data_IF_784316428969
#
_entry.id   IF_784316428969
#
_cell.length_a   1.000
_cell.length_b   1.000
_cell.length_c   1.000
_cell.angle_alpha   90.00
_cell.angle_beta   90.00
_cell.angle_gamma   90.00
#
_symmetry.space_group_name_H-M   'P 1'
#
loop_
_entity.id
_entity.type
_entity.pdbx_description
1 polymer ?
#
# COMPACT_ATOMS: atom_id res chain seq x y z
N UNK A 1 29.60 -43.85 24.37
CA UNK A 1 28.24 -43.67 25.28
C UNK A 1 28.42 -42.67 26.31
N UNK A 2 28.35 -41.48 26.50
CA UNK A 2 28.39 -39.95 27.15
C UNK A 2 28.44 -39.26 26.08
N UNK A 3 27.62 -38.68 25.73
CA UNK A 3 26.94 -36.96 25.39
C UNK A 3 27.23 -35.87 26.64
N UNK A 4 28.43 -34.97 26.32
CA UNK A 4 28.42 -34.16 27.21
C UNK A 4 28.07 -32.60 25.67
N UNK A 5 26.98 -32.49 26.73
CA UNK A 5 26.48 -31.01 26.31
C UNK A 5 27.59 -29.89 26.65
N UNK A 6 28.09 -28.83 25.46
CA UNK A 6 28.38 -27.76 25.37
C UNK A 6 27.39 -26.69 25.79
N UNK A 7 26.92 -26.00 27.11
CA UNK A 7 26.67 -24.68 27.00
C UNK A 7 26.99 -23.81 25.65
N UNK A 8 26.18 -23.27 24.68
CA UNK A 8 26.54 -22.05 24.27
C UNK A 8 25.95 -21.23 25.04
N UNK A 9 26.59 -20.08 25.83
CA UNK A 9 26.15 -18.89 26.19
C UNK A 9 25.84 -18.20 25.47
N UNK A 10 24.31 -17.74 25.28
CA UNK A 10 23.97 -16.55 24.28
C UNK A 10 24.56 -15.42 24.79
N UNK A 11 24.93 -14.48 24.27
CA UNK A 11 25.04 -12.64 24.68
C UNK A 11 23.91 -12.52 23.82
N UNK A 12 22.58 -11.97 24.28
CA UNK A 12 21.85 -11.44 23.49
C UNK A 12 21.57 -9.80 24.17
N UNK A 13 22.29 -9.10 23.06
CA UNK A 13 22.40 -7.50 23.59
C UNK A 13 20.73 -7.21 23.29
N UNK A 14 20.32 -6.93 24.25
CA UNK A 14 18.68 -5.99 24.37
C UNK A 14 19.52 -4.49 24.07
N UNK A 15 19.09 -4.05 22.94
CA UNK A 15 19.14 -2.71 23.06
C UNK A 15 17.67 -2.41 22.98
N UNK A 16 17.35 -1.94 24.24
CA UNK A 16 15.68 -1.44 24.85
C UNK A 16 16.23 -0.10 24.50
N UNK A 17 15.57 0.36 23.13
CA UNK A 17 14.79 1.36 22.57
C UNK A 17 13.71 1.96 23.53
N UNK A 18 13.61 3.13 24.22
CA UNK A 18 12.54 3.22 24.95
C UNK A 18 11.82 3.93 23.41
N UNK A 19 10.66 3.06 23.27
CA UNK A 19 9.48 4.18 23.05
C UNK A 19 8.29 4.67 23.74
N UNK A 20 8.54 5.92 24.14
CA UNK A 20 7.99 6.72 24.76
C UNK A 20 5.93 6.57 24.08
N UNK A 21 5.24 5.31 24.64
CA UNK A 21 3.84 5.14 24.27
C UNK A 21 2.92 6.91 24.68
N UNK A 22 3.18 7.50 23.72
CA UNK A 22 2.51 8.73 23.65
C UNK A 22 0.84 8.12 23.83
N UNK A 23 -0.05 8.55 25.19
CA UNK A 23 -1.27 8.24 25.36
C UNK A 23 -1.80 8.91 24.27
N UNK A 24 -2.63 7.58 23.45
CA UNK A 24 -3.67 8.32 22.59
C UNK A 24 -4.80 8.11 23.63
N UNK A 25 -5.64 9.37 23.61
CA UNK A 25 -7.11 9.30 24.41
C UNK A 25 -8.19 8.11 23.74
N UNK A 26 -7.89 7.35 24.21
CA UNK A 26 -9.07 6.60 23.47
C UNK A 26 -10.83 6.91 23.90
N UNK A 27 -11.28 8.13 23.31
CA UNK A 27 -12.81 8.08 23.08
C UNK A 27 -12.74 6.64 23.02
N UNK A 28 -12.95 5.66 23.93
CA UNK A 28 -13.81 4.38 23.93
C UNK A 28 -15.42 4.65 24.41
N UNK A 29 -15.84 4.99 23.25
CA UNK A 29 -17.54 4.87 24.19
C UNK A 29 -17.51 3.31 24.15
N UNK A 30 -17.91 3.44 25.70
CA UNK A 30 -18.78 2.35 26.06
C UNK A 30 -19.90 1.78 25.71
N UNK A 31 -19.43 1.10 24.91
CA UNK A 31 -20.86 0.48 24.62
C UNK A 31 -21.22 -0.63 25.56
N UNK A 32 -22.62 0.04 26.28
CA UNK A 32 -22.98 -1.16 27.49
C UNK A 32 -23.58 -2.13 26.63
N UNK A 33 -23.41 -3.27 26.71
CA UNK A 33 -24.53 -4.63 26.15
C UNK A 33 -25.83 -3.86 26.46
N UNK A 34 -26.77 -4.00 26.05
CA UNK A 34 -28.04 -3.89 26.19
C UNK A 34 -29.15 -2.59 26.81
N UNK A 35 -28.71 -1.98 25.71
CA UNK A 35 -29.76 -0.58 25.40
C UNK A 35 -29.82 -0.05 24.24
N UNK A 36 -30.98 -0.27 23.51
CA UNK A 36 -31.30 -0.29 22.02
C UNK A 36 -31.11 1.29 21.71
N UNK A 37 -30.04 2.10 21.72
CA UNK A 37 -29.65 3.06 21.49
C UNK A 37 -30.20 4.11 20.61
N UNK A 38 -31.22 5.08 20.57
CA UNK A 38 -31.98 5.86 19.12
C UNK A 38 -30.89 6.82 19.05
N UNK A 39 -30.33 6.77 17.96
CA UNK A 39 -29.05 8.00 17.43
C UNK A 39 -30.17 8.72 16.82
N UNK A 40 -30.28 10.17 16.67
CA UNK A 40 -30.92 10.96 15.48
C UNK A 40 -29.37 11.89 14.79
N UNK A 41 -29.81 11.57 13.89
CA UNK A 41 -28.31 12.26 13.09
C UNK A 41 -28.69 12.96 11.89
N UNK A 42 -28.15 14.23 11.96
CA UNK A 42 -28.04 15.40 10.82
C UNK A 42 -27.79 15.04 9.86
N UNK A 43 -27.59 15.30 8.65
CA UNK A 43 -26.87 15.21 7.53
C UNK A 43 -25.04 15.37 7.80
N UNK A 44 -24.81 16.74 8.15
CA UNK A 44 -23.60 17.07 8.81
C UNK A 44 -22.70 16.31 9.51
N UNK A 45 -23.83 15.68 10.77
CA UNK A 45 -23.14 14.36 11.71
C UNK A 45 -22.55 12.97 10.74
N UNK A 46 -23.78 12.81 10.07
CA UNK A 46 -23.51 12.13 9.22
C UNK A 46 -22.53 11.67 8.36
N UNK A 47 -22.15 13.33 7.61
CA UNK A 47 -21.06 13.15 6.98
C UNK A 47 -19.53 13.23 7.32
N UNK A 48 -19.81 13.61 8.61
CA UNK A 48 -18.38 13.38 9.13
C UNK A 48 -18.39 12.73 9.79
N UNK A 49 -19.45 11.70 10.44
CA UNK A 49 -18.88 10.16 11.08
C UNK A 49 -18.36 9.33 10.06
N UNK A 50 -19.20 9.48 8.76
CA UNK A 50 -18.68 8.63 7.46
C UNK A 50 -16.90 9.10 7.20
N UNK A 51 -17.01 10.19 6.96
CA UNK A 51 -15.76 10.48 6.97
C UNK A 51 -14.20 9.94 7.67
N UNK A 52 -14.48 9.46 9.09
CA UNK A 52 -13.78 9.33 10.17
C UNK A 52 -13.81 7.52 10.19
N UNK A 53 -14.91 7.39 9.82
CA UNK A 53 -15.31 5.84 10.50
C UNK A 53 -15.43 4.74 9.82
N UNK A 54 -16.55 5.16 8.61
CA UNK A 54 -17.00 4.37 7.49
C UNK A 54 -15.30 3.33 7.10
N UNK A 55 -15.58 2.58 6.38
CA UNK A 55 -14.80 1.38 5.93
C UNK A 55 -14.20 1.65 4.59
N UNK A 56 -14.66 2.39 4.24
CA UNK A 56 -14.24 3.41 3.08
C UNK A 56 -13.06 3.86 3.05
N UNK A 57 -13.57 5.01 4.18
CA UNK A 57 -13.01 5.72 4.40
C UNK A 57 -11.25 5.81 5.02
N UNK A 58 -11.51 4.99 5.94
CA UNK A 58 -10.74 3.75 6.75
C UNK A 58 -9.42 3.35 5.69
N UNK A 59 -10.23 2.68 4.76
CA UNK A 59 -9.10 2.16 3.30
C UNK A 59 -8.89 3.06 2.77
N UNK A 60 -9.53 4.12 2.26
CA UNK A 60 -8.77 5.54 1.70
C UNK A 60 -7.35 6.05 2.42
N UNK A 61 -7.61 6.10 4.13
CA UNK A 61 -6.17 6.60 5.02
C UNK A 61 -5.31 5.82 4.77
N UNK A 62 -5.52 4.37 5.16
CA UNK A 62 -4.56 3.19 4.78
C UNK A 62 -4.13 2.95 3.49
N UNK A 63 -4.43 3.65 2.19
CA UNK A 63 -4.16 3.30 1.19
C UNK A 63 -2.93 4.25 0.81
N UNK A 64 -3.41 6.05 1.07
CA UNK A 64 -2.63 7.15 1.27
C UNK A 64 -1.64 6.83 2.12
N UNK A 65 -1.42 6.41 3.79
CA UNK A 65 -0.48 5.68 4.02
C UNK A 65 0.63 4.65 3.63
N UNK A 66 0.32 4.00 2.99
CA UNK A 66 1.09 3.15 2.13
C UNK A 66 1.64 3.71 1.38
N UNK A 67 1.05 4.62 0.36
CA UNK A 67 1.86 5.33 -0.63
C UNK A 67 2.67 6.52 -0.33
N UNK A 68 2.30 7.47 1.05
CA UNK A 68 3.26 8.33 1.60
C UNK A 68 4.58 6.93 2.17
N UNK A 69 4.72 6.16 2.78
CA UNK A 69 5.77 5.26 3.39
C UNK A 69 6.94 4.91 2.19
N UNK A 70 5.87 4.59 1.30
CA UNK A 70 6.37 4.14 -0.04
C UNK A 70 6.85 5.49 -0.68
N UNK A 71 6.84 6.50 -0.82
CA UNK A 71 7.15 7.57 -1.00
C UNK A 71 8.44 8.33 0.17
N UNK A 72 8.78 7.61 1.19
CA UNK A 72 9.28 7.93 2.03
C UNK A 72 10.74 7.10 2.42
N UNK A 73 10.12 5.81 1.83
CA UNK A 73 11.22 4.93 1.67
C UNK A 73 11.94 5.59 0.36
N UNK A 74 11.20 5.85 -0.62
CA UNK A 74 11.94 5.87 -1.82
C UNK A 74 12.76 7.26 -1.40
N UNK A 75 12.34 8.10 -1.06
CA UNK A 75 13.35 9.63 -0.51
C UNK A 75 14.39 8.88 0.41
N UNK A 76 14.60 7.73 1.18
CA UNK A 76 15.51 7.01 1.98
C UNK A 76 16.66 6.27 1.36
N UNK A 77 16.18 6.16 -0.07
CA UNK A 77 17.25 5.42 -1.01
C UNK A 77 18.06 6.30 -1.80
N UNK A 78 18.02 7.43 -1.41
CA UNK A 78 19.24 8.66 -1.40
C UNK A 78 19.85 8.96 -0.37
N UNK A 79 19.74 8.45 0.88
CA UNK A 79 20.14 8.53 2.03
C UNK A 79 21.27 7.45 1.79
N UNK A 80 22.69 8.11 2.73
CA UNK A 80 23.80 6.40 3.16
C UNK A 80 22.72 5.70 3.93
N UNK A 81 22.95 4.28 3.51
CA UNK A 81 22.42 3.37 4.34
C UNK A 81 23.62 2.63 5.02
N UNK A 82 23.37 2.10 6.20
CA UNK A 82 24.61 1.41 7.46
C UNK A 82 23.83 0.09 7.41
N UNK A 83 24.93 -0.70 6.86
CA UNK A 83 24.03 -2.48 7.01
C UNK A 83 25.32 -3.16 7.85
N UNK A 84 24.64 -4.47 8.66
CA UNK A 84 26.02 -4.85 9.41
C UNK A 84 25.22 -6.30 8.64
N UNK A 85 26.34 -7.05 8.28
CA UNK A 85 26.05 -8.70 7.46
C UNK A 85 26.64 -9.26 8.44
N UNK A 86 26.82 -11.14 8.46
CA UNK A 86 27.54 -12.13 8.81
C UNK A 86 26.83 -13.48 8.20
N UNK A 87 27.59 -14.01 7.34
CA UNK A 87 27.74 -15.16 6.87
C UNK A 87 28.25 -16.28 7.37
N UNK A 88 27.97 -16.68 8.79
CA UNK A 88 28.88 -18.55 9.23
C UNK A 88 28.80 -19.48 8.32
N UNK A 89 29.86 -19.67 7.87
CA UNK A 89 30.17 -21.01 6.57
C UNK A 89 30.22 -22.05 7.37
N UNK A 90 29.67 -23.77 7.08
CA UNK A 90 30.32 -24.65 8.03
C UNK A 90 30.58 -25.42 6.97
N UNK A 91 31.87 -25.46 6.42
CA UNK A 91 32.20 -26.09 4.95
C UNK A 91 33.27 -27.29 5.24
N UNK A 92 32.53 -28.81 4.94
CA UNK A 92 33.24 -30.16 4.75
C UNK A 92 33.14 -30.38 3.35
N UNK A 93 34.20 -30.31 2.43
CA UNK A 93 34.07 -31.09 1.12
C UNK A 93 35.71 -31.51 1.04
N UNK A 94 35.68 -32.15 -0.19
CA UNK A 94 37.12 -32.52 -0.45
C UNK A 94 37.23 -31.36 -1.96
N UNK A 95 38.36 -30.77 -1.95
CA UNK A 95 39.18 -29.84 -2.75
C UNK A 95 40.15 -30.11 -2.91
N UNK A 96 40.27 -29.91 -4.78
CA UNK A 96 41.90 -30.07 -5.37
C UNK A 96 42.57 -28.82 -5.00
N UNK A 97 43.40 -29.16 -4.94
CA UNK A 97 44.55 -28.47 -4.48
C UNK A 97 45.56 -28.50 -4.53
N UNK A 98 46.61 -27.37 -6.03
CA UNK A 98 47.81 -27.54 -6.20
C UNK A 98 48.99 -27.18 -5.54
N UNK A 99 50.00 -28.64 -5.41
CA UNK A 99 50.62 -28.31 -4.59
C UNK A 99 51.88 -27.42 -5.50
N UNK A 100 52.80 -26.75 -4.24
CA UNK A 100 53.97 -26.09 -5.32
C UNK A 100 54.38 -26.29 -6.19
N UNK A 101 54.93 -27.45 -6.13
CA UNK A 101 55.60 -28.39 -7.16
C UNK A 101 54.60 -28.40 -8.28
N UNK A 102 53.55 -28.03 -8.84
CA UNK A 102 52.40 -28.05 -9.90
C UNK A 102 51.58 -29.38 -9.88
N UNK A 103 51.99 -30.33 -8.68
CA UNK A 103 50.70 -31.66 -8.34
C UNK A 103 49.58 -31.48 -7.90
N UNK A 104 48.46 -31.97 -8.12
CA UNK A 104 47.48 -31.72 -7.78
C UNK A 104 46.75 -33.40 -7.02
N UNK A 105 46.38 -32.72 -5.78
CA UNK A 105 45.73 -33.61 -4.85
C UNK A 105 44.41 -33.40 -4.56
N UNK A 106 43.93 -34.01 -4.00
CA UNK A 106 42.64 -33.92 -3.67
C UNK A 106 43.00 -34.08 -1.64
N UNK A 107 42.30 -32.69 -1.07
CA UNK A 107 42.63 -32.53 0.45
C UNK A 107 41.10 -32.41 0.59
N UNK A 108 40.55 -32.89 1.79
CA UNK A 108 39.79 -32.76 2.66
C UNK A 108 39.48 -31.57 3.47
N UNK A 109 38.42 -30.51 3.44
CA UNK A 109 38.44 -29.54 3.82
C UNK A 109 37.36 -29.52 5.00
N UNK A 110 37.92 -29.36 6.38
CA UNK A 110 36.73 -29.28 7.06
C UNK A 110 36.73 -27.56 7.77
N UNK A 111 36.29 -26.97 7.58
CA UNK A 111 36.32 -25.40 7.90
C UNK A 111 35.27 -24.96 8.19
N UNK A 112 35.44 -24.35 9.41
CA UNK A 112 34.03 -22.89 9.88
C UNK A 112 34.71 -21.77 9.74
N UNK A 113 34.32 -21.13 8.65
CA UNK A 113 33.93 -19.32 8.55
C UNK A 113 33.24 -18.57 9.09
N UNK A 114 33.57 -17.39 9.51
CA UNK A 114 32.65 -16.88 10.45
C UNK A 114 32.90 -15.11 9.62
N UNK A 115 31.88 -14.73 9.08
CA UNK A 115 32.91 -13.29 8.41
C UNK A 115 31.60 -11.97 9.34
N UNK A 116 32.10 -11.18 9.48
CA UNK A 116 31.42 -9.81 9.95
C UNK A 116 31.65 -8.54 9.24
N UNK A 117 30.78 -8.16 8.59
CA UNK A 117 30.98 -7.05 7.40
C UNK A 117 29.87 -5.97 7.63
N UNK A 118 30.68 -4.59 8.00
CA UNK A 118 29.86 -3.09 8.22
C UNK A 118 30.09 -2.52 7.26
N UNK A 119 28.77 -2.07 6.53
CA UNK A 119 29.40 -1.41 5.18
C UNK A 119 28.53 -0.27 5.03
N UNK A 120 28.94 0.90 4.45
CA UNK A 120 27.62 2.16 4.45
C UNK A 120 27.81 2.01 3.15
N UNK A 121 26.05 1.92 2.38
CA UNK A 121 25.90 2.05 0.95
C UNK A 121 25.09 3.63 0.55
N UNK A 122 25.63 4.62 -0.38
CA UNK A 122 25.23 5.63 -0.99
C UNK A 122 24.94 5.55 -2.57
N UNK A 123 23.67 5.38 -2.79
CA UNK A 123 23.38 5.64 -4.91
C UNK A 123 23.82 7.25 -4.59
N UNK A 124 24.13 7.21 -5.95
CA UNK A 124 24.34 8.50 -7.02
C UNK A 124 23.25 8.48 -8.20
N UNK A 125 22.19 8.95 -7.78
CA UNK A 125 21.15 9.65 -8.61
C UNK A 125 21.73 9.72 -10.23
N UNK A 126 22.59 10.63 -9.94
CA UNK A 126 23.32 11.15 -11.31
C UNK A 126 23.60 10.35 -12.60
N UNK A 127 24.65 9.37 -11.81
CA UNK A 127 24.86 8.27 -12.49
C UNK A 127 24.46 7.09 -12.63
N UNK A 128 23.91 6.33 -11.81
CA UNK A 128 23.24 5.68 -11.44
C UNK A 128 23.81 4.48 -10.77
N UNK A 129 25.23 4.92 -9.98
CA UNK A 129 26.15 3.71 -9.53
C UNK A 129 26.05 4.40 -8.19
N UNK A 130 26.90 3.28 -7.05
CA UNK A 130 26.97 3.32 -5.69
C UNK A 130 28.65 3.13 -5.44
N UNK A 131 28.42 4.67 -4.23
CA UNK A 131 29.35 4.84 -3.33
C UNK A 131 29.78 3.81 -2.37
N UNK A 132 30.51 2.74 -1.43
CA UNK A 132 30.52 2.87 -0.41
C UNK A 132 31.82 2.59 0.18
N UNK A 133 31.78 2.46 1.65
CA UNK A 133 32.75 2.29 2.55
C UNK A 133 32.26 1.18 3.21
N UNK A 134 33.54 0.25 3.56
CA UNK A 134 33.40 -1.16 4.29
C UNK A 134 34.18 -1.58 4.95
N UNK A 135 33.98 -2.26 6.23
CA UNK A 135 35.13 -2.69 6.86
C UNK A 135 34.43 -4.06 7.51
N UNK A 136 35.43 -5.13 7.32
CA UNK A 136 35.21 -6.61 7.46
C UNK A 136 36.36 -7.06 8.23
N UNK A 137 35.52 -8.17 8.89
CA UNK A 137 36.71 -9.18 9.87
C UNK A 137 35.99 -10.58 9.80
N UNK A 138 36.97 -11.91 9.18
CA UNK A 138 36.32 -13.06 9.16
C UNK A 138 37.66 -13.94 9.62
N UNK A 139 36.74 -14.78 10.27
CA UNK A 139 37.76 -15.81 11.23
C UNK A 139 37.74 -17.35 10.78
N UNK A 140 38.34 -17.80 9.78
CA UNK A 140 38.69 -19.23 9.55
C UNK A 140 39.08 -20.36 10.46
N UNK A 141 38.23 -21.18 11.03
CA UNK A 141 39.09 -22.43 11.69
C UNK A 141 38.92 -23.63 10.56
N UNK A 142 40.03 -24.44 10.40
CA UNK A 142 40.11 -25.59 10.21
C UNK A 142 40.16 -26.48 10.99
N UNK A 143 39.22 -27.35 11.25
CA UNK A 143 39.38 -28.74 12.07
C UNK A 143 40.63 -29.92 11.92
N UNK A 144 40.91 -30.18 10.82
CA UNK A 144 41.78 -31.10 10.33
C UNK A 144 43.33 -30.81 11.09
N UNK A 145 43.56 -29.54 11.10
CA UNK A 145 44.93 -29.06 11.25
C UNK A 145 44.69 -27.85 12.70
N UNK A 146 43.33 -28.02 13.33
CA UNK A 146 43.33 -27.45 14.51
C UNK A 146 44.40 -25.69 14.20
N UNK A 147 43.99 -25.37 13.05
CA UNK A 147 44.55 -24.12 13.12
C UNK A 147 43.36 -22.92 12.94
N UNK A 148 43.41 -21.55 13.38
CA UNK A 148 42.59 -20.30 12.94
C UNK A 148 43.25 -19.65 12.93
N UNK A 149 42.78 -18.71 11.73
CA UNK A 149 43.75 -17.60 10.58
C UNK A 149 42.34 -16.51 10.62
N UNK A 150 42.42 -15.03 11.09
CA UNK A 150 41.59 -13.93 10.41
C UNK A 150 42.25 -13.11 9.92
N UNK A 151 41.28 -12.79 8.72
CA UNK A 151 41.67 -11.76 7.69
C UNK A 151 40.49 -10.40 8.07
N UNK A 152 41.28 -9.28 8.22
CA UNK A 152 40.53 -8.44 8.36
C UNK A 152 40.58 -7.37 7.05
N UNK A 153 39.95 -6.34 6.91
CA UNK A 153 39.94 -5.65 6.36
C UNK A 153 39.21 -4.02 6.62
N UNK A 154 39.75 -3.57 7.39
CA UNK A 154 39.52 -2.40 8.36
C UNK A 154 38.86 -1.32 7.90
N UNK A 155 39.39 -0.55 6.49
CA UNK A 155 38.81 0.18 5.62
C UNK A 155 39.03 -0.22 3.99
N UNK A 156 37.67 -0.53 3.49
CA UNK A 156 37.64 -0.26 2.19
C UNK A 156 36.75 0.52 1.91
N UNK A 157 37.44 1.74 0.74
CA UNK A 157 36.45 2.60 -0.06
C UNK A 157 36.38 2.07 -1.63
N UNK A 158 35.05 1.97 -2.06
CA UNK A 158 34.90 1.86 -3.70
C UNK A 158 33.63 2.65 -4.49
N UNK A 159 33.65 2.25 -5.66
CA UNK A 159 32.45 2.57 -6.33
C UNK A 159 32.29 1.87 -7.42
N UNK A 160 30.54 1.56 -7.48
CA UNK A 160 30.47 0.59 -8.57
C UNK A 160 29.25 1.61 -9.26
N UNK A 161 29.43 1.60 -10.61
CA UNK A 161 28.95 2.04 -11.41
C UNK A 161 28.90 1.30 -13.13
N UNK A 162 27.37 0.95 -13.71
CA UNK A 162 27.20 0.48 -14.67
C UNK A 162 27.05 1.59 -15.80
N UNK A 163 28.22 1.64 -16.84
CA UNK A 163 28.30 2.86 -17.29
C UNK A 163 27.31 3.28 -18.66
N UNK A 164 26.54 1.98 -19.54
CA UNK A 164 25.85 1.55 -20.16
C UNK A 164 24.47 0.98 -19.65
N UNK A 165 24.38 1.13 -18.44
CA UNK A 165 22.96 0.70 -18.00
C UNK A 165 21.61 1.75 -18.12
N UNK A 166 20.68 0.95 -17.85
CA UNK A 166 19.44 1.68 -17.23
C UNK A 166 19.32 2.57 -15.73
N UNK A 167 19.48 3.63 -15.67
CA UNK A 167 19.50 4.08 -14.36
C UNK A 167 18.01 4.62 -13.76
N UNK A 168 17.69 3.46 -13.09
CA UNK A 168 16.44 3.58 -12.46
C UNK A 168 16.26 4.66 -11.45
N UNK A 169 17.50 5.15 -10.81
CA UNK A 169 16.97 6.24 -9.52
C UNK A 169 16.42 7.60 -10.60
N UNK A 170 17.33 7.33 -12.31
CA UNK A 170 17.10 9.12 -12.43
C UNK A 170 15.32 8.98 -13.17
N UNK A 171 14.73 7.83 -13.18
CA UNK A 171 13.33 7.41 -13.55
C UNK A 171 12.77 7.82 -12.21
N UNK A 172 12.89 7.03 -11.28
CA UNK A 172 12.01 6.97 -10.06
C UNK A 172 11.95 8.55 -9.15
N UNK A 173 13.15 9.59 -9.20
CA UNK A 173 13.13 10.90 -9.37
C UNK A 173 12.28 11.50 -9.69
N UNK A 174 11.51 11.25 -11.17
CA UNK A 174 10.49 12.09 -12.00
C UNK A 174 9.37 10.91 -11.71
N UNK A 175 9.58 9.64 -11.83
CA UNK A 175 7.76 9.39 -11.37
C UNK A 175 7.12 9.10 -9.71
N UNK A 176 8.23 9.21 -8.71
CA UNK A 176 7.86 8.94 -7.62
C UNK A 176 6.75 10.31 -7.01
N UNK A 177 7.74 11.43 -7.28
CA UNK A 177 6.95 12.89 -6.76
C UNK A 177 5.59 12.67 -7.79
N UNK A 178 5.35 12.24 -8.71
CA UNK A 178 4.07 12.26 -9.84
C UNK A 178 3.07 11.55 -8.89
N UNK A 179 3.41 10.12 -8.63
CA UNK A 179 2.66 9.02 -8.17
C UNK A 179 2.35 9.63 -6.43
N UNK A 180 3.13 10.27 -5.78
CA UNK A 180 2.92 10.76 -4.65
C UNK A 180 1.63 11.84 -4.29
N UNK A 181 2.07 12.89 -5.61
CA UNK A 181 0.61 13.64 -6.08
C UNK A 181 -0.40 13.45 -5.98
N UNK A 182 -0.72 12.16 -7.26
CA UNK A 182 -1.91 11.53 -7.42
C UNK A 182 -2.51 11.12 -6.02
N UNK A 183 -1.76 10.14 -5.27
CA UNK A 183 -1.97 9.49 -4.66
C UNK A 183 -2.30 10.31 -3.60
N UNK A 184 -2.31 11.48 -3.15
CA UNK A 184 -2.81 12.60 -2.41
C UNK A 184 -3.93 12.99 -2.72
N UNK A 185 -4.20 13.22 -3.76
CA UNK A 185 -5.44 13.88 -4.67
C UNK A 185 -6.50 12.53 -4.83
N UNK A 186 -6.14 11.30 -4.73
CA UNK A 186 -7.09 10.25 -4.50
C UNK A 186 -7.38 10.21 -3.27
N UNK A 187 -7.02 10.56 -2.16
CA UNK A 187 -7.14 10.24 -0.82
C UNK A 187 -8.42 11.08 -0.97
N UNK A 188 -7.85 12.63 -1.31
CA UNK A 188 -9.21 13.78 -1.20
C UNK A 188 -10.83 13.52 -2.19
N UNK A 189 -10.26 13.08 -3.17
CA UNK A 189 -11.07 12.48 -3.81
C UNK A 189 -12.22 11.01 -2.97
N UNK A 190 -11.58 10.09 -2.39
CA UNK A 190 -11.99 9.28 -2.07
C UNK A 190 -12.95 9.53 -0.82
N UNK A 191 -12.26 10.79 0.04
CA UNK A 191 -13.04 10.90 1.13
C UNK A 191 -14.42 12.12 0.97
N UNK A 192 -14.23 12.55 -0.56
CA UNK A 192 -15.34 13.41 -1.35
C UNK A 192 -16.77 12.35 -1.83
N UNK A 193 -16.06 11.40 -2.38
CA UNK A 193 -16.89 10.10 -2.88
C UNK A 193 -17.67 9.35 -1.59
N UNK A 194 -17.05 9.51 -0.60
CA UNK A 194 -17.73 8.58 0.77
C UNK A 194 -18.48 9.67 1.29
N UNK A 195 -18.38 10.80 1.27
CA UNK A 195 -19.24 11.93 1.63
C UNK A 195 -20.79 11.87 0.65
N UNK A 196 -20.15 11.88 -0.81
CA UNK A 196 -21.26 11.97 -1.72
C UNK A 196 -22.42 10.72 -1.54
N UNK A 197 -21.77 9.30 -1.30
CA UNK A 197 -22.27 8.06 -1.06
C UNK A 197 -23.42 8.46 0.12
N UNK A 198 -22.53 8.66 1.58
CA UNK A 198 -22.97 9.31 3.07
C UNK A 198 -24.76 9.94 2.41
N UNK A 199 -24.53 10.64 1.43
CA UNK A 199 -26.08 12.07 1.35
C UNK A 199 -26.86 10.54 0.63
N UNK A 200 -26.19 10.51 -0.37
CA UNK A 200 -27.32 9.18 -1.08
C UNK A 200 -28.34 8.06 -0.31
N UNK A 201 -27.67 7.48 0.90
CA UNK A 201 -27.95 7.05 1.87
C UNK A 201 -28.54 7.20 3.03
N UNK A 202 -28.30 8.70 3.52
CA UNK A 202 -29.14 9.45 4.45
C UNK A 202 -30.65 9.72 3.70
N UNK A 203 -30.45 9.97 2.55
CA UNK A 203 -31.68 10.92 1.65
C UNK A 203 -32.63 9.67 1.44
N UNK A 204 -32.15 8.52 1.08
CA UNK A 204 -32.87 6.89 1.11
C UNK A 204 -33.23 6.38 2.40
N UNK A 205 -33.14 6.45 3.51
CA UNK A 205 -33.75 6.41 5.04
C UNK A 205 -34.81 7.39 4.93
N UNK A 206 -34.17 8.62 5.06
CA UNK A 206 -35.21 9.86 5.02
C UNK A 206 -36.18 9.53 4.51
N UNK A 207 -36.64 9.17 2.92
CA UNK A 207 -37.50 8.94 2.08
C UNK A 207 -38.65 7.66 2.74
N UNK A 208 -37.23 6.59 2.99
CA UNK A 208 -37.98 5.59 3.58
C UNK A 208 -38.90 5.91 4.83
N UNK A 209 -38.28 6.60 5.81
CA UNK A 209 -39.27 6.94 7.06
C UNK A 209 -40.54 7.74 7.25
N UNK A 210 -40.23 8.45 5.88
CA UNK A 210 -41.06 9.16 5.55
C UNK A 210 -42.75 8.26 4.73
N UNK A 211 -42.02 7.51 4.17
CA UNK A 211 -42.94 6.36 3.33
C UNK A 211 -43.73 5.83 4.01
N UNK A 212 -42.86 5.20 5.27
CA UNK A 212 -43.63 4.74 6.54
C UNK A 212 -44.45 5.07 7.15
N UNK A 213 -44.18 6.61 7.28
CA UNK A 213 -45.15 7.19 8.29
C UNK A 213 -46.43 7.44 7.24
N UNK A 214 -46.87 7.71 6.16
CA UNK A 214 -47.49 7.81 5.56
C UNK A 214 -48.16 6.58 5.55
N UNK A 215 -47.50 5.34 4.98
CA UNK A 215 -48.54 3.72 4.50
C UNK A 215 -48.98 3.99 5.99
N UNK A 216 -48.85 4.22 7.07
CA UNK A 216 -49.00 3.98 8.56
C UNK A 216 -50.58 5.05 8.28
N UNK A 217 -50.42 6.30 8.09
CA UNK A 217 -51.60 7.22 8.47
C UNK A 217 -52.60 6.72 7.45
N UNK A 218 -52.12 6.43 6.37
CA UNK A 218 -53.42 5.78 5.49
C UNK A 218 -54.00 4.29 6.34
N UNK A 219 -53.03 3.18 6.64
CA UNK A 219 -53.76 2.05 7.31
C UNK A 219 -54.97 2.68 8.81
N UNK A 220 -54.59 3.55 9.30
CA UNK A 220 -55.19 4.16 10.18
C UNK A 220 -56.74 4.74 9.82
N UNK A 221 -56.51 5.43 8.61
CA UNK A 221 -57.90 5.86 8.33
C UNK A 221 -58.51 4.66 7.59
N UNK A 222 -57.63 3.68 6.80
CA UNK A 222 -58.75 2.89 6.73
C UNK A 222 -59.52 2.11 7.38
N UNK A 223 -58.64 1.68 8.62
CA UNK A 223 -59.38 0.49 9.91
C UNK A 223 -60.00 1.43 10.38
N UNK A 224 -60.41 3.31 10.53
CA UNK A 224 -61.37 3.86 11.02
C UNK A 224 -62.63 3.71 10.19
N UNK A 225 -62.09 4.06 8.88
CA UNK A 225 -63.49 3.66 7.94
C UNK A 225 -63.92 2.42 7.52
N UNK A 226 -63.12 1.48 7.74
CA UNK A 226 -63.69 -0.05 8.32
C UNK A 226 -64.61 -0.18 9.34
N UNK A 227 -63.94 0.31 10.28
CA UNK A 227 -65.08 0.52 11.83
C UNK A 227 -65.90 1.00 11.97
N UNK A 228 -66.08 2.78 11.16
CA UNK A 228 -67.62 3.03 10.75
C UNK A 228 -68.17 2.28 10.16
N UNK A 229 -67.74 1.20 8.84
CA UNK A 229 -68.47 0.83 7.65
C UNK A 229 -69.32 -0.61 8.93
N UNK A 230 -68.63 -1.27 9.61
CA UNK A 230 -69.06 -2.17 10.46
C UNK A 230 -70.50 -1.37 11.07
N UNK A 231 -70.05 -0.77 11.69
CA UNK A 231 -71.50 0.12 12.74
C UNK A 231 -72.47 0.27 11.56
N UNK A 232 -71.58 0.68 10.79
CA UNK A 232 -73.28 0.91 9.39
C UNK A 232 -74.07 -0.19 9.33
N UNK A 233 -73.36 -0.87 8.87
CA UNK A 233 -73.68 -2.74 8.43
C UNK A 233 -74.76 -3.42 9.78
N UNK A 234 -73.86 -3.07 10.76
CA UNK A 234 -74.93 -3.95 12.31
C UNK A 234 -76.16 -2.82 11.95
N UNK A 235 -76.89 -1.80 11.97
CA UNK A 235 -77.89 -1.24 11.91
C UNK A 235 -78.41 -1.20 10.08
N UNK A 236 -77.84 -2.20 9.06
CA UNK A 236 -78.79 -1.99 8.21
C UNK A 236 -78.08 -1.08 6.87
N UNK A 237 -77.83 -0.03 7.39
CA UNK A 237 -77.61 1.03 6.61
C UNK A 237 -76.43 0.98 5.25
N UNK A 238 -75.64 -0.28 5.02
CA UNK A 238 -74.47 -0.72 3.96
C UNK A 238 -75.04 -2.05 3.97
N UNK A 239 -74.42 -2.23 2.10
CA UNK A 239 -74.34 -3.69 1.97
C UNK A 239 -73.10 -4.53 2.47
N UNK A 240 -73.30 -5.83 2.71
CA UNK A 240 -71.92 -6.98 2.63
C UNK A 240 -70.87 -6.94 1.86
N UNK A 241 -71.48 -6.42 0.79
CA UNK A 241 -70.48 -6.37 -0.17
C UNK A 241 -69.48 -4.54 -0.01
N UNK A 242 -69.94 -3.54 0.50
CA UNK A 242 -69.27 -2.56 0.15
C UNK A 242 -68.55 -2.55 1.58
N UNK A 243 -68.79 -3.78 2.85
CA UNK A 243 -68.43 -3.92 4.29
C UNK A 243 -67.21 -4.77 4.09
N UNK A 244 -66.80 -5.96 2.88
CA UNK A 244 -65.75 -7.09 2.27
C UNK A 244 -64.97 -5.68 1.55
N UNK A 245 -65.75 -4.90 1.06
CA UNK A 245 -63.96 -3.62 0.33
C UNK A 245 -63.84 -2.85 1.20
N UNK A 246 -64.34 -2.47 2.15
CA UNK A 246 -63.65 -1.63 3.52
C UNK A 246 -62.67 -2.71 3.74
N UNK A 247 -63.09 -3.93 4.03
CA UNK A 247 -62.19 -4.92 4.71
C UNK A 247 -60.81 -5.28 3.91
N UNK A 248 -60.84 -5.18 2.33
CA UNK A 248 -59.89 -5.75 1.49
C UNK A 248 -59.39 -4.19 1.17
N UNK A 249 -59.62 -3.18 1.36
CA UNK A 249 -58.63 -2.10 1.96
C UNK A 249 -57.68 -2.01 3.27
N UNK A 250 -58.65 -1.73 4.06
CA UNK A 250 -57.42 -1.91 5.40
C UNK A 250 -56.56 -3.23 5.68
N UNK A 251 -57.13 -4.12 4.59
CA UNK A 251 -55.64 -5.36 4.98
C UNK A 251 -54.68 -4.81 3.61
N UNK A 252 -55.17 -4.03 2.19
CA UNK A 252 -53.98 -3.59 0.99
C UNK A 252 -53.08 -2.68 2.21
N UNK A 253 -53.67 -1.98 3.36
CA UNK A 253 -52.93 -0.54 3.39
C UNK A 253 -52.15 -1.43 4.94
N UNK A 254 -52.37 -2.69 5.56
CA UNK A 254 -51.89 -3.42 6.45
C UNK A 254 -50.36 -3.98 5.51
N UNK A 255 -50.93 -4.36 4.57
CA UNK A 255 -50.16 -4.83 3.65
C UNK A 255 -48.46 -4.33 3.34
N UNK A 256 -49.22 -2.54 3.04
CA UNK A 256 -48.19 -1.69 2.43
C UNK A 256 -47.61 -1.15 3.47
N UNK A 257 -48.30 -1.31 4.74
CA UNK A 257 -47.19 -0.56 6.22
C UNK A 257 -46.11 -1.51 6.45
N UNK A 258 -46.61 -3.03 6.51
CA UNK A 258 -45.66 -4.07 6.43
C UNK A 258 -44.38 -3.86 4.95
N UNK A 259 -44.44 -4.01 4.37
CA UNK A 259 -43.63 -3.37 3.29
C UNK A 259 -42.82 -2.06 3.15
N UNK A 260 -43.46 -0.87 3.75
CA UNK A 260 -42.80 0.33 4.00
C UNK A 260 -41.67 0.29 5.54
N UNK A 261 -41.88 -0.75 6.27
CA UNK A 261 -41.42 -0.96 7.69
C UNK A 261 -39.99 -1.64 7.28
N UNK A 262 -40.22 -2.76 6.02
CA UNK A 262 -39.05 -3.71 5.75
C UNK A 262 -38.21 -3.05 5.02
N UNK A 263 -38.83 -1.71 3.94
CA UNK A 263 -37.79 -0.69 3.42
C UNK A 263 -36.99 -0.05 4.28
N UNK A 264 -37.82 0.57 5.25
CA UNK A 264 -37.03 1.12 6.13
C UNK A 264 -36.22 0.82 6.76
N UNK A 265 -36.14 -0.62 7.24
CA UNK A 265 -34.89 -1.16 8.33
C UNK A 265 -33.70 -1.34 7.42
N UNK A 266 -34.12 -1.72 5.80
CA UNK A 266 -33.50 -1.88 5.01
C UNK A 266 -32.27 -0.74 4.76
N UNK A 267 -33.04 -0.09 4.63
CA UNK A 267 -32.19 1.28 4.01
C UNK A 267 -31.41 2.07 5.92
N UNK A 268 -32.00 1.62 6.92
CA UNK A 268 -31.36 1.95 8.02
C UNK A 268 -30.50 1.33 8.10
N UNK A 269 -30.44 0.17 8.07
CA UNK A 269 -29.16 -0.91 7.94
C UNK A 269 -28.38 -0.69 7.14
N UNK A 270 -28.02 -0.43 5.76
CA UNK A 270 -27.21 0.20 5.08
C UNK A 270 -26.60 1.16 5.45
N UNK A 271 -27.28 2.03 5.89
CA UNK A 271 -26.85 3.46 6.26
C UNK A 271 -25.77 3.09 7.95
N UNK A 272 -26.46 1.97 8.51
CA UNK A 272 -25.63 1.46 9.78
C UNK A 272 -24.27 1.20 9.25
N UNK A 273 -24.49 0.31 8.62
CA UNK A 273 -22.93 -0.47 8.03
C UNK A 273 -22.14 0.48 7.25
N UNK A 274 -22.31 1.27 6.38
CA UNK A 274 -21.53 2.12 5.78
C UNK A 274 -21.42 3.48 6.78
N UNK A 275 -22.17 4.07 7.60
CA UNK A 275 -21.12 4.62 9.11
C UNK A 275 -20.34 3.65 9.75
N UNK A 276 -20.12 2.48 9.54
CA UNK A 276 -19.25 1.79 10.81
C UNK A 276 -19.93 1.35 12.09
N UNK A 277 -21.42 1.66 12.03
CA UNK A 277 -22.33 1.48 13.22
C UNK A 277 -22.72 0.23 13.11
N UNK A 278 -22.66 -0.85 15.00
CA UNK A 278 -23.25 -2.03 15.05
C UNK A 278 -24.85 -1.66 14.48
N UNK A 279 -25.34 -2.99 13.64
CA UNK A 279 -26.28 -3.02 13.08
C UNK A 279 -27.81 -2.81 14.03
N UNK A 280 -27.53 -3.03 15.34
CA UNK A 280 -28.73 -2.94 16.46
C UNK A 280 -28.94 -1.73 16.85
N UNK A 281 -28.45 -0.64 16.49
CA UNK A 281 -28.71 1.11 16.48
C UNK A 281 -29.92 1.21 16.39
N UNK A 282 -30.97 1.64 16.87
CA UNK A 282 -31.94 2.64 15.75
C UNK A 282 -31.44 3.73 15.36
N UNK A 283 -31.02 4.25 14.42
CA UNK A 283 -30.99 5.38 13.60
C UNK A 283 -32.05 6.13 12.79
N UNK A 284 -32.42 7.19 13.69
CA UNK A 284 -33.61 8.26 13.22
C UNK A 284 -32.43 9.21 11.97
N UNK A 285 -33.18 9.73 11.08
CA UNK A 285 -32.77 10.94 10.16
C UNK A 285 -33.34 12.25 10.45
N UNK A 286 -32.94 13.16 11.12
CA UNK A 286 -33.48 14.27 11.19
C UNK A 286 -33.40 15.45 9.53
N UNK A 287 -34.28 15.82 8.84
CA UNK A 287 -33.47 16.17 7.53
C UNK A 287 -34.43 17.86 7.79
N UNK A 288 -33.31 18.47 7.61
CA UNK A 288 -33.37 20.10 7.81
C UNK A 288 -33.12 20.90 6.55
N UNK A 289 -33.91 21.39 5.54
CA UNK A 289 -34.21 21.42 4.19
C UNK A 289 -33.82 22.90 4.39
N UNK A 290 -32.61 23.25 4.29
CA UNK A 290 -32.58 24.54 3.08
C UNK A 290 -31.43 24.16 2.03
N UNK A 291 -31.71 24.08 0.89
CA UNK A 291 -31.75 23.72 0.35
C UNK A 291 -30.61 25.09 -0.70
N UNK A 292 -29.19 24.96 -0.51
CA UNK A 292 -28.54 26.24 -1.03
C UNK A 292 -28.57 26.40 -2.34
N UNK A 293 -29.10 27.64 -2.71
CA UNK A 293 -28.72 28.06 -4.37
C UNK A 293 -27.56 28.55 -5.22
N UNK A 294 -26.64 27.14 -5.09
CA UNK A 294 -25.65 27.21 -5.74
C UNK A 294 -25.43 27.27 -7.60
N UNK A 295 -24.47 28.16 -7.81
CA UNK A 295 -24.65 28.34 -9.77
C UNK A 295 -22.97 28.38 -9.34
N UNK A 296 -22.95 27.16 -10.55
CA UNK A 296 -21.67 26.46 -10.87
C UNK A 296 -20.84 27.34 -12.19
N UNK A 297 -20.01 27.80 -12.22
CA UNK A 297 -19.54 28.32 -13.39
C UNK A 297 -18.89 27.23 -13.66
N UNK A 298 -19.25 26.58 -14.91
CA UNK A 298 -17.90 25.49 -15.59
C UNK A 298 -16.59 25.53 -16.19
N UNK A 299 -16.36 27.33 -16.46
CA UNK A 299 -15.17 27.18 -16.69
C UNK A 299 -14.32 27.05 -15.43
N UNK A 300 -14.63 27.76 -14.21
CA UNK A 300 -13.83 27.71 -12.93
C UNK A 300 -13.68 25.86 -12.61
N UNK A 301 -14.96 25.05 -12.60
CA UNK A 301 -14.80 23.81 -12.78
C UNK A 301 -14.01 23.33 -13.35
N UNK A 302 -14.18 23.00 -14.65
CA UNK A 302 -12.94 22.68 -15.34
C UNK A 302 -11.54 22.75 -15.10
N UNK A 303 -11.16 24.54 -14.49
CA UNK A 303 -9.71 24.58 -14.27
C UNK A 303 -9.44 24.13 -12.73
N UNK A 304 -9.95 24.11 -11.90
CA UNK A 304 -10.80 22.85 -10.47
C UNK A 304 -10.11 22.04 -10.84
N UNK A 305 -11.18 21.21 -11.71
CA UNK A 305 -10.82 19.74 -12.09
C UNK A 305 -9.11 19.35 -12.82
N UNK A 306 -8.80 20.38 -13.68
CA UNK A 306 -7.61 19.91 -13.91
C UNK A 306 -6.41 20.07 -13.21
N UNK A 307 -6.72 20.78 -11.94
CA UNK A 307 -5.57 20.88 -10.72
C UNK A 307 -5.82 19.90 -9.97
N UNK A 308 -7.14 19.44 -9.61
CA UNK A 308 -7.32 18.69 -8.66
C UNK A 308 -7.92 17.17 -8.87
N UNK A 309 -8.03 16.81 -10.12
CA UNK A 309 -8.01 15.43 -10.51
C UNK A 309 -6.93 14.71 -10.30
N UNK A 310 -6.86 13.42 -9.53
CA UNK A 310 -5.68 12.18 -9.47
C UNK A 310 -5.31 11.92 -10.91
N UNK A 311 -6.63 11.75 -11.68
CA UNK A 311 -6.40 11.18 -12.74
C UNK A 311 -5.53 11.96 -14.07
N UNK A 312 -5.49 13.03 -13.86
CA UNK A 312 -4.06 14.41 -14.61
C UNK A 312 -2.94 13.94 -14.25
N UNK A 313 -2.59 13.77 -12.82
CA UNK A 313 -1.16 12.65 -12.43
C UNK A 313 -1.12 11.65 -12.46
N UNK A 314 -2.54 10.62 -13.23
CA UNK A 314 -2.28 8.87 -13.55
C UNK A 314 -1.89 9.29 -14.61
N UNK A 315 -1.87 10.26 -15.63
CA UNK A 315 -1.88 9.75 -17.44
C UNK A 315 -0.41 10.41 -17.52
N UNK A 316 0.00 11.49 -16.59
CA UNK A 316 1.27 12.18 -16.60
C UNK A 316 2.23 10.98 -16.14
N UNK A 317 2.21 10.08 -15.22
CA UNK A 317 2.79 8.94 -14.66
C UNK A 317 2.74 7.91 -15.56
N UNK A 318 1.88 7.60 -16.34
CA UNK A 318 1.82 6.21 -17.32
C UNK A 318 2.52 6.99 -18.55
N UNK A 319 2.96 8.10 -19.12
CA UNK A 319 3.43 8.53 -20.03
C UNK A 319 5.56 8.50 -19.65
N UNK A 320 5.43 8.91 -18.28
CA UNK A 320 6.72 8.83 -17.90
C UNK A 320 7.40 7.37 -17.30
N UNK A 321 6.33 6.68 -17.20
CA UNK A 321 6.37 5.08 -17.44
C UNK A 321 6.83 4.52 -18.09
N UNK A 322 5.92 4.79 -19.68
CA UNK A 322 6.14 3.74 -20.37
C UNK A 322 7.09 4.78 -21.00
N UNK A 323 8.07 5.77 -20.81
CA UNK A 323 9.06 6.51 -21.65
C UNK A 323 10.17 6.09 -20.92
N UNK A 324 10.24 5.55 -19.93
CA UNK A 324 11.03 4.78 -18.75
C UNK A 324 11.25 3.31 -19.23
N UNK A 325 10.45 2.60 -19.48
CA UNK A 325 10.07 1.11 -19.98
C UNK A 325 10.85 0.66 -21.43
N UNK A 326 10.96 2.56 -22.55
CA UNK A 326 11.50 2.14 -23.55
C UNK A 326 13.01 2.63 -23.53
N UNK A 327 13.79 2.93 -22.58
CA UNK A 327 15.15 3.53 -21.96
C UNK A 327 15.25 2.25 -21.35
N UNK A 328 14.84 1.71 -20.36
CA UNK A 328 15.38 0.32 -20.04
C UNK A 328 15.56 -0.69 -21.54
N UNK A 329 14.84 -0.63 -21.94
CA UNK A 329 14.55 -2.10 -22.81
C UNK A 329 15.91 -1.66 -24.18
N UNK A 330 16.11 -0.25 -24.29
CA UNK A 330 17.11 0.39 -24.85
C UNK A 330 18.43 0.03 -24.46
N UNK A 331 19.06 0.00 -23.06
CA UNK A 331 19.84 -0.19 -21.79
C UNK A 331 19.95 -1.75 -21.83
N UNK A 332 18.84 -2.68 -22.21
CA UNK A 332 19.57 -4.03 -22.25
C UNK A 332 19.64 -4.44 -23.35
N UNK A 333 19.08 -4.14 -24.06
CA UNK A 333 19.45 -4.71 -25.46
C UNK A 333 21.11 -4.13 -25.85
N UNK A 334 21.28 -3.26 -25.41
CA UNK A 334 23.19 -2.66 -25.97
C UNK A 334 24.00 -3.78 -25.17
N UNK A 335 25.58 -2.75 -25.53
CA UNK A 335 26.08 -2.75 -24.95
C UNK A 335 26.40 -3.03 -23.33
N UNK A 336 26.63 -3.77 -22.48
CA UNK A 336 26.94 -3.77 -20.75
C UNK A 336 28.13 -3.34 -20.36
N UNK A 337 28.70 -2.46 -19.57
CA UNK A 337 29.82 -2.23 -18.97
C UNK A 337 29.70 -1.95 -17.64
N UNK A 338 30.50 -2.92 -16.98
CA UNK A 338 30.25 -2.21 -15.24
C UNK A 338 31.63 -1.97 -15.06
N UNK A 339 32.03 -0.63 -14.46
CA UNK A 339 33.45 -0.53 -13.47
C UNK A 339 32.83 -0.56 -11.87
N UNK A 340 33.94 -1.01 -11.93
CA UNK A 340 34.26 -1.22 -9.82
C UNK A 340 35.47 -0.95 -9.96
N UNK A 341 35.41 0.15 -8.52
CA UNK A 341 36.78 0.24 -7.96
C UNK A 341 36.59 0.22 -6.89
N UNK A 342 37.45 -0.28 -6.12
CA UNK A 342 37.91 0.10 -4.56
C UNK A 342 39.35 -0.09 -4.09
N UNK A 343 39.41 0.67 -3.02
CA UNK A 343 40.87 0.92 -2.23
C UNK A 343 40.76 0.50 -1.01
N UNK A 344 41.52 0.41 -0.06
CA UNK A 344 41.62 -0.07 1.19
C UNK A 344 42.89 -0.68 1.82
N UNK A 345 42.65 -1.04 2.91
CA UNK A 345 43.82 -2.07 3.71
C UNK A 345 43.30 -3.34 4.12
N UNK A 346 44.26 -4.29 3.75
CA UNK A 346 44.02 -5.74 4.24
C UNK A 346 44.90 -6.57 4.69
N UNK A 347 44.47 -7.68 5.71
CA UNK A 347 45.50 -7.76 6.32
C UNK A 347 45.30 -9.68 6.88
N UNK A 348 46.45 -10.56 6.84
CA UNK A 348 45.64 -11.55 7.53
C UNK A 348 47.08 -12.00 9.23
N UNK A 349 46.18 -12.70 9.51
CA UNK A 349 46.89 -13.46 11.25
C UNK A 349 46.36 -14.53 11.67
N UNK A 350 47.32 -15.15 12.37
CA UNK A 350 46.80 -16.36 13.54
C UNK A 350 46.15 -16.01 14.74
N UNK A 351 45.81 -14.52 14.79
CA UNK A 351 45.46 -13.82 16.39
C UNK A 351 44.80 -12.55 15.52
N UNK A 352 43.29 -12.55 16.41
CA UNK A 352 42.82 -11.29 16.37
C UNK A 352 43.93 -9.77 16.28
N UNK A 353 44.66 -9.55 16.96
CA UNK A 353 45.68 -8.37 17.19
C UNK A 353 46.24 -8.29 15.66
N UNK A 354 46.85 -9.34 15.50
CA UNK A 354 47.77 -9.53 13.97
C UNK A 354 47.54 -9.29 12.96
N UNK A 355 46.25 -9.57 12.50
CA UNK A 355 44.85 -9.03 11.71
C UNK A 355 44.64 -8.31 11.42
N UNK A 356 45.15 -7.06 12.56
CA UNK A 356 44.77 -5.30 12.97
C UNK A 356 46.52 -4.84 12.18
N UNK A 357 47.67 -5.29 12.43
CA UNK A 357 48.81 -4.83 12.98
C UNK A 357 49.22 -4.87 11.64
N UNK A 358 50.13 -3.72 10.58
CA UNK A 358 50.14 -3.32 9.52
C UNK A 358 49.73 -4.06 8.58
N UNK A 359 48.69 -3.27 7.80
CA UNK A 359 47.30 -3.87 6.82
C UNK A 359 48.22 -3.54 5.68
N UNK A 360 47.92 -4.15 4.67
CA UNK A 360 48.77 -3.82 3.13
C UNK A 360 48.14 -3.52 2.63
N UNK A 361 48.53 -2.33 1.49
CA UNK A 361 47.47 -2.08 0.10
C UNK A 361 46.87 -2.67 -0.35
N UNK A 362 45.36 -2.86 -0.62
CA UNK A 362 44.62 -3.43 -1.54
C UNK A 362 43.97 -2.38 -2.34
N UNK A 363 44.31 -2.42 -3.75
CA UNK A 363 43.06 -1.70 -4.70
C UNK A 363 42.59 -2.67 -5.69
N UNK A 364 41.67 -2.44 -6.90
CA UNK A 364 40.97 -3.36 -7.63
C UNK A 364 40.23 -2.32 -8.07
N UNK A 365 40.32 -2.63 -9.11
CA UNK A 365 39.78 -1.86 -10.51
C UNK A 365 39.53 -3.44 -11.19
N UNK A 366 37.86 -3.30 -11.73
CA UNK A 366 37.49 -4.13 -11.96
C UNK A 366 36.38 -3.59 -13.64
N UNK A 367 36.98 -3.97 -14.63
CA UNK A 367 36.14 -3.58 -16.13
C UNK A 367 35.12 -4.74 -16.31
N UNK A 368 33.40 -4.76 -16.00
CA UNK A 368 33.41 -6.02 -16.80
C UNK A 368 32.48 -5.27 -18.10
N UNK A 369 33.06 -6.25 -19.48
CA UNK A 369 32.59 -5.52 -20.82
C UNK A 369 31.30 -7.10 -20.97
N UNK A 370 30.15 -6.48 -21.46
CA UNK A 370 28.94 -7.48 -22.22
C UNK A 370 27.88 -7.18 -22.75
N UNK A 371 28.43 -7.79 -24.52
CA UNK A 371 28.02 -7.44 -25.40
C UNK A 371 27.32 -8.69 -26.06
N UNK A 372 26.10 -8.91 -26.60
CA UNK A 372 25.27 -9.56 -27.30
C UNK A 372 25.70 -9.67 -28.37
N UNK A 373 26.36 -10.89 -29.10
CA UNK A 373 27.36 -10.60 -30.35
C UNK A 373 26.10 -11.25 -31.58
N UNK A 374 25.21 -12.41 -30.95
CA UNK A 374 24.31 -13.08 -31.33
C UNK A 374 23.08 -13.25 -31.12
N UNK A 375 22.37 -12.45 -30.57
CA UNK A 375 20.70 -12.81 -30.05
C UNK A 375 19.46 -13.48 -31.31
N UNK A 376 19.45 -13.93 -31.83
CA UNK A 376 18.49 -13.72 -33.08
C UNK A 376 17.35 -12.53 -32.59
N UNK A 377 17.64 -11.02 -32.82
CA UNK A 377 17.02 -9.99 -32.70
C UNK A 377 16.45 -9.69 -31.31
N UNK A 378 16.44 -10.97 -30.05
CA UNK A 378 15.76 -10.25 -29.56
C UNK A 378 15.44 -8.92 -28.85
N UNK A 379 16.97 -8.74 -28.85
CA UNK A 379 17.18 -7.48 -28.09
C UNK A 379 16.16 -6.14 -28.61
N UNK A 380 16.27 -6.15 -29.96
CA UNK A 380 15.80 -4.94 -30.80
C UNK A 380 13.87 -5.57 -31.11
N UNK A 381 13.86 -6.67 -31.11
CA UNK A 381 12.30 -7.05 -30.64
C UNK A 381 11.97 -6.42 -29.63
N UNK A 382 12.73 -6.61 -28.23
CA UNK A 382 12.46 -6.17 -26.73
C UNK A 382 12.13 -4.24 -27.09
N UNK A 383 13.00 -3.94 -27.87
CA UNK A 383 12.70 -2.35 -28.15
C UNK A 383 11.86 -2.17 -28.59
N UNK A 384 11.39 -3.03 -29.91
CA UNK A 384 10.11 -2.60 -30.45
C UNK A 384 8.59 -2.46 -29.90
N UNK A 385 8.80 -4.16 -28.95
CA UNK A 385 7.62 -4.39 -27.84
C UNK A 385 7.07 -2.98 -27.23
N UNK A 386 8.22 -2.04 -26.64
CA UNK A 386 8.76 -1.36 -25.58
C UNK A 386 8.03 0.06 -26.27
N UNK A 387 8.56 0.33 -27.26
CA UNK A 387 7.91 1.35 -28.62
C UNK A 387 6.76 1.35 -28.70
N UNK A 388 5.76 0.06 -29.11
CA UNK A 388 4.42 -0.14 -29.49
C UNK A 388 3.79 0.09 -28.05
N UNK A 389 4.29 -0.26 -26.95
CA UNK A 389 3.43 0.01 -25.74
C UNK A 389 3.76 1.67 -25.69
N UNK A 390 4.66 2.54 -25.40
CA UNK A 390 4.56 3.44 -25.37
C UNK A 390 3.80 4.54 -26.81
N UNK A 391 3.18 4.01 -27.85
CA UNK A 391 2.71 4.47 -28.20
C UNK A 391 0.98 3.84 -28.37
N UNK A 392 0.89 3.03 -28.04
CA UNK A 392 -0.33 2.54 -27.08
C UNK A 392 -0.70 3.59 -26.11
N UNK A 393 0.08 3.63 -24.92
CA UNK A 393 -0.03 4.84 -23.96
C UNK A 393 -0.51 5.79 -24.13
N UNK A 394 0.35 6.43 -25.63
CA UNK A 394 -0.33 7.56 -25.85
C UNK A 394 -1.41 7.79 -26.30
N UNK A 395 -1.97 6.95 -27.10
CA UNK A 395 -3.02 7.06 -27.37
C UNK A 395 -3.95 6.79 -26.62
N UNK A 396 -3.94 6.06 -25.42
CA UNK A 396 -5.10 6.00 -24.65
C UNK A 396 -5.28 7.01 -23.58
N UNK A 397 -3.53 7.92 -22.98
CA UNK A 397 -4.06 9.21 -22.30
C UNK A 397 -4.58 9.89 -23.48
N UNK A 398 -4.33 10.00 -24.67
CA UNK A 398 -5.17 11.26 -25.57
C UNK A 398 -6.84 10.77 -25.39
N UNK A 399 -7.09 9.31 -25.20
CA UNK A 399 -8.44 9.26 -25.00
C UNK A 399 -8.69 9.34 -24.34
N UNK A 400 -8.04 9.03 -22.79
CA UNK A 400 -8.79 9.38 -21.59
C UNK A 400 -9.02 10.67 -21.17
N UNK A 401 -8.14 11.68 -21.73
CA UNK A 401 -8.03 13.22 -21.66
C UNK A 401 -9.38 13.57 -22.29
N UNK A 402 -9.39 13.37 -23.64
CA UNK A 402 -10.76 13.64 -24.05
C UNK A 402 -12.36 13.19 -23.54
N UNK A 403 -11.70 12.19 -22.95
CA UNK A 403 -13.31 11.44 -21.84
C UNK A 403 -13.31 12.52 -21.00
N UNK A 404 -12.42 12.72 -19.86
CA UNK A 404 -12.53 13.97 -19.03
C UNK A 404 -12.68 15.07 -19.30
N UNK A 405 -13.01 15.39 -20.48
CA UNK A 405 -12.98 17.09 -21.08
C UNK A 405 -14.01 16.76 -21.54
N UNK A 406 -14.81 15.78 -21.90
CA UNK A 406 -16.60 15.74 -22.10
C UNK A 406 -17.56 14.94 -21.28
N UNK A 407 -16.50 14.32 -19.77
CA UNK A 407 -17.54 14.46 -18.68
C UNK A 407 -17.83 15.52 -17.89
#
# INVERSE_FOLDING_TARGET
>A
MNLKLCYITGWSLLVATGLSAQNRGDLAVKVGRDSCQVIELTLQEAVDMARTNSPSAVSARHTFRSAYWSYRSFRANYLPSLTFSSNPDLTRTISKVTLGDGSEKYVSQNMLTVDGELSISQNVSLTGGSFFVQSSLQRMKLFDSNSVSFRSSPIIIGYSQSLFGYNSLRWDRRIEPVRYREAKKAYVESLELVSAETVNKFFALAQAQSNYDMARFNYNNADTLYKFGKGRYEIGRITENELLQLEINRLNESTNVMDASIEMDNCRQALCVYLGLDKNVILKVRVNVEVPRIRVNPEQAYELFNRNSPDIDDLERQLLESKSGVAQARANAGLKADLYVQCGLSQTGTTFNQAYTNPNDQQQVRVGISLPILDWGRGRGRVKVAKSREELVKIQVEQQRNNLEMN
#
